data_IF_693152262072
#
_entry.id   IF_693152262072
#
_cell.length_a   1.000
_cell.length_b   1.000
_cell.length_c   1.000
_cell.angle_alpha   90.00
_cell.angle_beta   90.00
_cell.angle_gamma   90.00
#
_symmetry.space_group_name_H-M   'P 1'
#
loop_
_entity.id
_entity.type
_entity.pdbx_description
1 polymer ?
#
# COMPACT_ATOMS: atom_id res chain seq x y z
N UNK A 1 -6.06 -7.92 2.81
CA UNK A 1 -5.33 -6.83 2.28
C UNK A 1 -6.30 -6.15 0.86
N UNK A 2 -5.66 -4.55 0.99
CA UNK A 2 -6.42 -3.67 0.07
C UNK A 2 -6.02 -3.29 -1.01
N UNK A 3 -6.00 -3.27 -2.10
CA UNK A 3 -5.69 -2.15 -2.77
C UNK A 3 -6.13 -1.59 -4.15
N UNK A 4 -5.57 -1.02 -4.94
CA UNK A 4 -6.17 -0.46 -6.53
C UNK A 4 -5.92 -1.27 -7.55
N UNK A 5 -6.50 -1.71 -8.26
CA UNK A 5 -6.38 -2.75 -9.51
C UNK A 5 -6.07 -1.47 -10.67
N UNK A 6 -6.53 -0.48 -10.81
CA UNK A 6 -6.11 0.43 -11.60
C UNK A 6 -5.74 2.16 -10.96
N UNK A 7 -4.91 2.62 -11.55
CA UNK A 7 -5.14 3.97 -11.08
C UNK A 7 -5.85 4.77 -11.49
N UNK A 8 -6.59 5.49 -10.77
CA UNK A 8 -7.36 6.77 -11.10
C UNK A 8 -6.79 7.71 -10.16
N UNK A 9 -6.89 9.24 -10.75
CA UNK A 9 -6.65 10.57 -10.14
C UNK A 9 -8.02 10.67 -9.25
N UNK A 10 -7.42 11.35 -8.35
CA UNK A 10 -9.04 11.48 -6.96
C UNK A 10 -10.31 13.15 -7.96
N UNK A 11 -9.37 13.71 -8.75
CA UNK A 11 -9.88 14.39 -9.72
C UNK A 11 -9.89 16.08 -8.79
N UNK A 12 -9.44 16.36 -7.09
CA UNK A 12 -9.41 17.26 -6.38
C UNK A 12 -8.11 18.47 -7.00
N UNK A 13 -7.46 17.76 -7.82
CA UNK A 13 -6.13 18.69 -8.44
C UNK A 13 -4.78 19.32 -7.26
N UNK A 14 -5.10 18.68 -5.86
CA UNK A 14 -4.03 18.37 -4.70
C UNK A 14 -2.84 18.86 -5.08
N UNK A 15 -2.00 19.14 -6.15
CA UNK A 15 -0.46 18.55 -6.30
C UNK A 15 0.50 17.69 -5.83
N UNK A 16 -0.03 17.43 -4.73
CA UNK A 16 0.68 16.25 -3.68
C UNK A 16 1.37 14.67 -4.14
N UNK A 17 0.75 14.69 -5.30
CA UNK A 17 1.07 13.71 -6.31
C UNK A 17 2.76 13.98 -6.86
N UNK A 18 3.17 15.22 -6.90
CA UNK A 18 3.68 15.44 -8.61
C UNK A 18 3.41 16.72 -9.37
N UNK A 19 2.37 16.35 -9.72
CA UNK A 19 1.95 16.89 -11.09
C UNK A 19 0.87 18.21 -10.49
N UNK A 20 0.94 18.93 -11.48
CA UNK A 20 0.18 20.24 -10.91
C UNK A 20 -1.59 19.60 -10.94
N UNK A 21 -2.20 19.41 -11.97
CA UNK A 21 -3.11 19.00 -12.24
C UNK A 21 -3.64 17.21 -12.27
N UNK A 22 -4.60 16.83 -11.89
CA UNK A 22 -5.14 15.22 -11.84
C UNK A 22 -4.78 14.36 -13.53
N UNK A 23 -5.44 15.56 -14.54
CA UNK A 23 -5.49 15.56 -15.55
C UNK A 23 -4.07 14.91 -16.38
N UNK A 24 -2.32 15.72 -15.90
CA UNK A 24 -1.32 15.95 -16.00
C UNK A 24 -0.76 14.43 -15.63
N UNK A 25 -1.56 14.25 -14.05
CA UNK A 25 -1.21 13.41 -13.55
C UNK A 25 -1.69 11.56 -14.46
N UNK A 26 -2.61 11.48 -15.02
CA UNK A 26 -3.06 10.59 -15.61
C UNK A 26 -2.48 10.60 -17.21
N UNK A 27 -2.07 11.69 -17.30
CA UNK A 27 -1.19 11.61 -19.00
C UNK A 27 0.25 11.07 -19.15
N UNK A 28 0.88 11.41 -17.98
CA UNK A 28 2.20 11.69 -18.43
C UNK A 28 2.36 10.18 -17.26
N UNK A 29 1.60 9.77 -16.42
CA UNK A 29 1.92 8.42 -15.92
C UNK A 29 2.19 7.16 -16.76
N UNK A 30 3.63 6.75 -16.50
CA UNK A 30 4.41 5.86 -17.05
C UNK A 30 4.17 4.63 -16.09
N UNK A 31 3.41 3.73 -15.90
CA UNK A 31 3.49 2.83 -14.70
C UNK A 31 4.72 2.37 -15.21
N UNK A 32 5.46 2.48 -13.92
CA UNK A 32 7.28 1.87 -14.07
C UNK A 32 7.39 0.70 -14.40
N UNK A 33 8.54 -0.03 -14.09
CA UNK A 33 8.79 -1.33 -14.69
C UNK A 33 7.86 -2.73 -13.59
N UNK A 34 7.22 -3.68 -14.16
CA UNK A 34 6.79 -4.81 -13.24
C UNK A 34 7.94 -5.15 -12.25
N UNK A 35 9.24 -5.14 -12.25
CA UNK A 35 9.96 -5.61 -12.00
C UNK A 35 10.33 -4.68 -10.12
N UNK A 36 9.48 -3.50 -9.53
CA UNK A 36 9.74 -3.33 -8.72
C UNK A 36 8.76 -3.76 -7.87
N UNK A 37 8.64 -3.48 -6.50
CA UNK A 37 7.41 -3.80 -5.72
C UNK A 37 6.35 -3.05 -5.56
N UNK A 38 6.18 -2.36 -6.16
CA UNK A 38 5.00 -0.85 -6.91
C UNK A 38 4.91 -0.39 -8.09
N UNK A 39 4.63 -0.33 -9.02
CA UNK A 39 4.18 0.85 -10.31
C UNK A 39 4.28 2.27 -9.44
N UNK A 40 4.84 3.17 -9.91
CA UNK A 40 4.94 4.90 -9.61
C UNK A 40 4.74 5.78 -10.61
N UNK A 41 4.11 7.09 -10.62
CA UNK A 41 3.34 7.82 -9.81
C UNK A 41 1.93 7.13 -9.31
N UNK A 42 1.24 7.67 -8.05
CA UNK A 42 0.24 6.82 -7.40
C UNK A 42 -0.27 8.33 -7.16
N UNK A 43 -1.86 8.85 -6.65
CA UNK A 43 -2.69 9.61 -6.56
C UNK A 43 -2.43 9.45 -4.89
N UNK A 44 -1.78 10.44 -3.97
CA UNK A 44 -1.90 10.79 -2.54
C UNK A 44 -3.45 10.12 -2.08
N UNK A 45 -3.94 10.80 -2.10
CA UNK A 45 -5.57 10.62 -2.38
C UNK A 45 -5.75 9.23 -2.48
N UNK A 46 -5.69 8.44 -3.08
CA UNK A 46 -5.87 7.16 -3.22
C UNK A 46 -5.03 6.46 -2.35
N UNK A 47 -4.22 6.93 -1.82
CA UNK A 47 -3.22 6.13 -1.30
C UNK A 47 -4.00 6.33 0.09
N UNK A 48 -4.38 7.40 0.64
CA UNK A 48 -5.31 7.55 1.47
C UNK A 48 -6.49 6.76 1.63
N UNK A 49 -7.14 6.78 0.87
CA UNK A 49 -8.74 5.60 0.77
C UNK A 49 -8.14 4.40 1.13
N UNK A 50 -7.19 3.49 0.38
CA UNK A 50 -6.29 2.58 0.72
C UNK A 50 -6.21 2.31 2.43
N UNK A 51 -5.48 3.43 3.30
CA UNK A 51 -5.08 3.56 4.06
C UNK A 51 -5.92 3.29 5.16
N UNK A 52 -7.55 4.38 4.99
CA UNK A 52 -8.69 4.27 5.66
C UNK A 52 -9.00 2.52 5.89
N UNK A 53 -9.00 2.30 4.51
CA UNK A 53 -9.73 1.29 4.63
C UNK A 53 -9.21 -0.23 5.15
N UNK A 54 -7.57 0.18 5.18
CA UNK A 54 -6.62 -1.01 5.89
C UNK A 54 -7.01 -0.65 7.54
N UNK A 55 -7.28 0.69 8.26
CA UNK A 55 -7.96 1.12 8.96
C UNK A 55 -9.17 0.02 9.62
N UNK A 56 -9.84 0.46 9.05
CA UNK A 56 -11.04 -0.29 9.57
C UNK A 56 -10.74 -1.68 9.56
N UNK A 57 -10.57 -2.23 8.22
CA UNK A 57 -10.09 -3.76 8.68
C UNK A 57 -9.43 -4.19 10.10
N UNK A 58 -8.02 -3.31 10.41
CA UNK A 58 -6.94 -3.56 11.38
C UNK A 58 -8.51 -2.89 13.08
N UNK A 59 -9.39 -2.63 12.92
CA UNK A 59 -10.16 -2.20 14.12
C UNK A 59 -11.16 -3.98 14.12
N UNK A 60 -11.53 -4.00 12.92
CA UNK A 60 -11.98 -5.36 13.01
C UNK A 60 -11.47 -6.69 14.07
N UNK A 61 -9.84 -7.00 13.32
CA UNK A 61 -8.81 -7.48 13.85
C UNK A 61 -8.88 -7.42 15.48
N UNK A 62 -8.38 -6.01 16.24
CA UNK A 62 -8.81 -5.50 17.14
C UNK A 62 -9.88 -6.24 18.12
N UNK A 63 -11.23 -5.77 17.74
CA UNK A 63 -12.02 -6.32 18.21
C UNK A 63 -12.46 -7.73 18.58
N UNK A 64 -11.31 -8.71 17.93
CA UNK A 64 -11.41 -10.20 18.12
C UNK A 64 -10.50 -10.51 19.11
N UNK A 65 -9.80 -9.17 19.66
CA UNK A 65 -8.41 -9.42 20.52
C UNK A 65 -7.33 -10.39 19.94
N UNK A 66 -7.06 -10.21 18.33
CA UNK A 66 -5.92 -10.43 17.46
C UNK A 66 -4.93 -9.06 17.38
N UNK A 67 -3.52 -9.79 17.52
CA UNK A 67 -2.38 -8.58 17.39
C UNK A 67 -2.25 -8.13 15.68
N UNK A 68 -2.06 -7.43 15.33
CA UNK A 68 -1.72 -7.16 14.44
C UNK A 68 -1.33 -5.71 13.58
N UNK A 69 -0.80 -6.28 12.35
CA UNK A 69 0.11 -4.69 11.65
C UNK A 69 0.19 -4.41 10.46
N UNK A 70 -0.21 -3.19 9.84
CA UNK A 70 -0.31 -2.86 8.53
C UNK A 70 1.07 -2.70 7.91
N UNK A 71 1.29 -3.48 7.10
CA UNK A 71 2.78 -3.69 6.42
C UNK A 71 2.52 -3.29 4.53
N UNK A 72 3.88 -2.83 4.37
CA UNK A 72 4.12 -2.74 2.47
C UNK A 72 4.26 -4.37 2.12
N UNK A 73 5.23 -4.67 2.69
CA UNK A 73 6.03 -5.95 2.17
C UNK A 73 4.85 -7.15 1.86
N UNK A 74 3.92 -7.20 2.92
CA UNK A 74 2.94 -8.67 2.54
C UNK A 74 2.30 -8.00 0.98
N UNK A 75 1.70 -6.77 1.12
CA UNK A 75 1.54 -6.50 -0.43
C UNK A 75 2.19 -6.62 -1.58
N UNK A 76 3.54 -6.42 -1.76
CA UNK A 76 4.47 -6.69 -2.86
C UNK A 76 4.46 -8.27 -3.19
N UNK A 77 4.90 -8.65 -2.03
CA UNK A 77 4.53 -10.33 -2.11
C UNK A 77 3.42 -11.39 -2.56
N UNK A 78 2.07 -10.49 -1.67
CA UNK A 78 0.80 -10.82 -2.86
C UNK A 78 1.07 -10.60 -3.90
N UNK A 79 1.40 -9.22 -4.44
CA UNK A 79 1.25 -9.17 -6.29
C UNK A 79 2.63 -9.86 -6.64
N UNK A 80 3.88 -10.56 -6.17
CA UNK A 80 4.28 -10.96 -6.66
C UNK A 80 4.19 -12.77 -7.05
N UNK A 81 3.27 -12.91 -6.23
CA UNK A 81 3.15 -14.28 -6.13
C UNK A 81 1.23 -14.65 -6.86
N UNK A 82 1.18 -13.06 -7.78
CA UNK A 82 -0.11 -13.08 -8.48
C UNK A 82 -1.41 -13.77 -7.63
N UNK A 83 -1.56 -13.39 -6.23
CA UNK A 83 -2.62 -13.83 -5.64
C UNK A 83 -3.53 -12.12 -5.52
N UNK A 84 -3.34 -11.54 -6.21
CA UNK A 84 -3.59 -10.17 -6.21
C UNK A 84 -3.70 -9.03 -7.07
N UNK A 85 -4.46 -9.12 -8.53
CA UNK A 85 -4.26 -7.89 -9.44
C UNK A 85 -4.41 -6.80 -8.94
N UNK A 86 -3.54 -5.83 -8.81
CA UNK A 86 -3.62 -4.65 -8.03
C UNK A 86 -2.15 -3.99 -8.57
N UNK A 87 -2.23 -2.98 -8.96
CA UNK A 87 -0.69 -2.17 -8.78
C UNK A 87 -0.74 -1.79 -8.05
N UNK A 88 -1.38 -1.52 -6.76
CA UNK A 88 -0.59 -1.06 -5.67
C UNK A 88 -1.55 -1.57 -4.13
N UNK A 89 -0.92 -2.36 -3.58
CA UNK A 89 -1.78 -3.30 -2.29
C UNK A 89 -0.65 -3.12 -1.35
N UNK A 90 -2.07 -3.26 -0.22
CA UNK A 90 -1.09 -2.98 1.14
C UNK A 90 -2.12 -4.54 1.93
N UNK A 91 -1.40 -4.76 3.04
CA UNK A 91 -2.15 -6.40 3.95
C UNK A 91 -1.88 -5.56 5.82
N UNK A 92 -2.61 -5.59 6.37
CA UNK A 92 -3.40 -6.16 7.52
C UNK A 92 -2.39 -7.69 7.89
N UNK A 93 -1.20 -7.81 8.59
CA UNK A 93 -0.98 -8.97 9.04
C UNK A 93 -1.57 -9.37 10.66
N UNK A 94 -1.91 -10.31 10.65
CA UNK A 94 -2.65 -10.80 12.02
C UNK A 94 -1.98 -11.78 12.05
N UNK A 95 -1.71 -11.86 14.29
CA UNK A 95 -1.24 -13.00 14.25
C UNK A 95 -2.14 -13.39 15.96
N UNK A 96 -2.38 -14.76 16.22
CA UNK A 96 -3.11 -15.44 17.07
C UNK A 96 -1.96 -15.55 18.72
N UNK A 97 -0.74 -15.36 18.01
CA UNK A 97 0.51 -15.58 18.84
C UNK A 97 0.47 -14.34 19.65
N UNK A 98 0.54 -14.01 20.77
CA UNK A 98 0.81 -12.47 21.74
C UNK A 98 2.03 -11.74 21.05
N UNK A 99 2.57 -11.80 19.64
CA UNK A 99 2.86 -11.62 19.25
C UNK A 99 3.38 -11.69 17.68
N UNK A 100 2.97 -10.65 17.02
CA UNK A 100 3.62 -10.34 15.38
C UNK A 100 4.65 -11.11 14.83
N UNK A 101 4.68 -11.62 13.77
CA UNK A 101 6.02 -12.10 13.63
C UNK A 101 7.15 -10.71 12.63
N UNK A 102 8.12 -10.34 12.99
CA UNK A 102 8.83 -9.18 12.69
C UNK A 102 8.85 -8.37 13.49
N UNK A 103 8.04 -8.48 14.86
CA UNK A 103 8.41 -7.49 15.52
C UNK A 103 9.21 -6.72 15.97
N UNK A 104 10.20 -7.53 16.92
CA UNK A 104 11.65 -7.54 17.16
C UNK A 104 12.65 -7.28 15.96
N UNK A 105 12.02 -8.00 14.68
CA UNK A 105 12.93 -7.55 13.70
C UNK A 105 14.16 -6.25 13.78
N UNK A 106 15.29 -6.59 13.76
CA UNK A 106 16.08 -5.44 13.79
C UNK A 106 15.55 -4.74 11.96
N UNK A 107 15.51 -3.24 11.86
CA UNK A 107 15.27 -2.46 10.05
C UNK A 107 16.55 -2.43 10.08
N UNK A 108 16.78 -3.21 8.52
CA UNK A 108 18.08 -3.33 8.46
C UNK A 108 18.42 -1.84 8.03
N UNK A 109 19.28 -1.30 8.51
CA UNK A 109 19.73 0.08 8.25
C UNK A 109 20.27 0.37 6.25
N UNK A 110 19.43 1.45 6.22
CA UNK A 110 19.08 2.02 4.73
C UNK A 110 20.86 2.17 4.52
N UNK A 111 21.15 1.11 3.80
CA UNK A 111 22.60 1.29 3.26
C UNK A 111 22.52 2.58 1.91
N UNK A 112 22.74 3.74 2.14
CA UNK A 112 22.91 4.75 1.20
C UNK A 112 23.35 4.26 -0.04
N UNK A 113 22.59 4.80 -1.12
CA UNK A 113 23.19 4.74 -2.27
C UNK A 113 24.13 6.81 -2.46
#
# INVERSE_FOLDING_TARGET
MVGLKKFQAAGCHCGACGFPTCAELNKERQPGEKDREYTGPHCVMRMMDIGAALASAAKTVVLLNIDNRVRQRFGAVARALGLIDAEMVMGVQVSITGKIIGYDGKVPAVKGR
#
